data_IF_742086366284
#
_entry.id   IF_742086366284
#
_cell.length_a   1.000
_cell.length_b   1.000
_cell.length_c   1.000
_cell.angle_alpha   90.00
_cell.angle_beta   90.00
_cell.angle_gamma   90.00
#
_symmetry.space_group_name_H-M   'P 1'
#
loop_
_entity.id
_entity.type
_entity.pdbx_description
1 polymer ?
#
# COMPACT_ATOMS: atom_id res chain seq x y z
N UNK A 1 -7.45 5.58 2.71
CA UNK A 1 -8.31 4.89 2.12
C UNK A 1 -7.78 4.22 0.53
N UNK A 2 -8.62 4.10 -0.17
CA UNK A 2 -8.21 3.68 -1.46
C UNK A 2 -7.56 4.41 -2.77
N UNK A 3 -7.64 5.37 -2.19
CA UNK A 3 -6.75 6.65 -3.66
C UNK A 3 -6.10 7.55 -3.04
N UNK A 4 -6.11 8.04 -1.57
CA UNK A 4 -5.52 8.63 -1.05
C UNK A 4 -4.71 7.83 0.33
N UNK A 5 -3.58 8.58 1.39
CA UNK A 5 -3.50 8.59 2.39
C UNK A 5 -3.58 9.51 3.30
N UNK A 6 -3.80 9.97 4.57
CA UNK A 6 -4.00 10.70 5.31
C UNK A 6 -3.29 10.91 6.74
N UNK A 7 -2.36 11.25 7.16
CA UNK A 7 -1.56 11.24 8.71
C UNK A 7 -2.36 12.72 9.66
N UNK A 8 -2.97 12.10 10.19
CA UNK A 8 -3.45 13.71 11.19
C UNK A 8 -3.04 13.16 12.39
N UNK A 9 -2.35 14.50 13.11
CA UNK A 9 -1.78 14.59 14.54
C UNK A 9 -2.15 15.38 15.02
N UNK A 10 -2.80 14.94 16.57
CA UNK A 10 -4.03 15.37 17.02
C UNK A 10 -3.22 16.35 18.62
N UNK A 11 -3.08 17.35 18.72
CA UNK A 11 -3.13 17.81 20.30
C UNK A 11 -3.91 18.56 21.17
N UNK A 12 -3.20 19.27 21.91
CA UNK A 12 -4.22 19.05 23.11
C UNK A 12 -5.63 19.63 22.99
N UNK A 13 -5.70 20.50 22.13
CA UNK A 13 -6.94 21.53 21.17
C UNK A 13 -7.49 21.27 19.85
N UNK A 14 -6.87 19.96 19.69
CA UNK A 14 -7.45 19.48 18.09
C UNK A 14 -6.43 19.09 17.42
N UNK A 15 -6.76 19.19 16.37
CA UNK A 15 -5.66 18.79 14.87
C UNK A 15 -4.79 19.67 15.00
N UNK A 16 -3.34 18.96 15.25
CA UNK A 16 -2.13 19.78 15.23
C UNK A 16 -1.56 19.80 13.94
N UNK A 17 -1.53 18.56 13.19
CA UNK A 17 -1.25 18.72 12.26
C UNK A 17 -1.43 17.92 11.32
N UNK A 18 -1.52 17.79 9.68
CA UNK A 18 -2.38 17.23 8.37
C UNK A 18 -1.68 17.27 7.34
N UNK A 19 -0.96 15.81 6.91
CA UNK A 19 -0.67 15.51 6.13
C UNK A 19 -1.61 14.79 5.04
N UNK A 20 -1.93 14.51 3.52
CA UNK A 20 -2.54 14.09 2.73
C UNK A 20 -1.31 13.59 1.15
N UNK A 21 -1.31 12.65 0.69
CA UNK A 21 -1.02 11.90 -0.26
C UNK A 21 -2.20 11.61 -1.15
N UNK A 22 -2.82 12.28 -1.85
CA UNK A 22 -4.35 12.49 -2.81
C UNK A 22 -3.68 12.42 -4.32
N UNK A 23 -2.59 11.67 -4.73
CA UNK A 23 -1.86 12.19 -6.39
C UNK A 23 -1.47 10.98 -6.79
N UNK A 24 -0.80 9.98 -5.42
CA UNK A 24 -0.32 8.85 -6.41
C UNK A 24 -0.59 7.70 -5.54
N UNK A 25 -0.79 6.81 -6.30
CA UNK A 25 -1.51 5.25 -5.57
C UNK A 25 -0.46 4.94 -4.79
N UNK A 26 0.78 5.00 -5.24
CA UNK A 26 1.68 4.32 -3.76
C UNK A 26 1.40 4.44 -2.28
N UNK A 27 1.24 3.83 -1.27
CA UNK A 27 1.10 3.96 0.24
C UNK A 27 -0.54 3.93 0.15
N UNK A 28 -1.02 3.30 -1.23
CA UNK A 28 -3.25 4.14 -1.39
C UNK A 28 -3.84 2.42 -1.36
N UNK A 29 -4.96 1.77 -1.04
CA UNK A 29 -5.77 0.87 -0.98
C UNK A 29 -5.64 0.35 -2.48
N UNK A 30 -5.76 1.60 -3.40
CA UNK A 30 -5.75 1.28 -5.05
C UNK A 30 -4.79 0.00 -5.23
N UNK A 31 -3.66 0.72 -4.59
CA UNK A 31 -2.37 -0.31 -5.13
C UNK A 31 -2.49 -1.75 -4.29
N UNK A 32 -3.01 -1.90 -3.48
CA UNK A 32 -3.20 -3.25 -3.04
C UNK A 32 -3.87 -3.78 -3.71
N UNK A 33 -4.89 -3.02 -4.26
CA UNK A 33 -6.18 -3.78 -5.07
C UNK A 33 -5.04 -4.37 -6.53
N UNK A 34 -4.30 -3.70 -7.68
CA UNK A 34 -4.31 -3.80 -8.53
C UNK A 34 -2.86 -5.03 -7.80
N UNK A 35 -2.46 -5.59 -6.95
CA UNK A 35 -1.62 -6.29 -6.28
C UNK A 35 -2.27 -7.58 -6.03
N UNK A 36 -3.77 -7.52 -5.85
CA UNK A 36 -3.95 -8.84 -5.54
C UNK A 36 -4.94 -8.96 -7.30
N UNK A 37 -5.34 -8.43 -7.29
CA UNK A 37 -5.96 -8.58 -8.99
C UNK A 37 -4.51 -9.45 -9.95
N UNK A 38 -3.63 -8.65 -9.82
CA UNK A 38 -2.82 -9.25 -11.05
C UNK A 38 -2.28 -10.45 -10.15
N UNK A 39 -2.28 -11.32 -8.72
CA UNK A 39 -2.26 -12.44 -8.40
C UNK A 39 -3.54 -13.27 -8.72
N UNK A 40 -4.32 -12.82 -9.25
CA UNK A 40 -5.98 -13.31 -9.35
C UNK A 40 -6.17 -13.71 -7.84
N UNK A 41 -6.03 -13.26 -6.80
CA UNK A 41 -6.75 -12.99 -5.60
C UNK A 41 -7.21 -11.96 -5.08
N UNK A 42 -8.17 -11.78 -4.41
CA UNK A 42 -9.05 -11.36 -3.80
C UNK A 42 -8.24 -10.40 -2.43
N UNK A 43 -9.03 -8.97 -2.21
CA UNK A 43 -8.29 -8.38 -1.18
C UNK A 43 -7.99 -9.00 0.00
N UNK A 44 -8.82 -9.55 0.40
CA UNK A 44 -8.79 -10.91 1.64
C UNK A 44 -8.07 -12.07 1.32
N UNK A 45 -8.17 -12.95 0.86
CA UNK A 45 -6.52 -13.94 0.17
C UNK A 45 -5.50 -13.07 0.14
N UNK A 46 -5.06 -11.77 -0.60
CA UNK A 46 -3.97 -11.59 -0.34
C UNK A 46 -3.55 -11.12 1.45
N UNK A 47 -4.35 -10.72 1.73
CA UNK A 47 -4.04 -10.35 3.39
C UNK A 47 -3.91 -11.59 4.01
N UNK A 48 -4.51 -12.73 3.83
CA UNK A 48 -4.21 -14.20 4.76
C UNK A 48 -2.59 -14.38 4.20
N UNK A 49 -2.49 -14.48 2.80
CA UNK A 49 -1.22 -15.19 2.32
C UNK A 49 -0.35 -14.30 2.93
N UNK A 50 -0.07 -12.85 2.72
CA UNK A 50 0.71 -11.84 3.19
C UNK A 50 1.51 -12.43 4.53
N UNK A 51 0.53 -12.78 5.66
CA UNK A 51 0.52 -12.95 7.27
C UNK A 51 1.42 -14.57 7.21
N UNK A 52 1.44 -15.53 6.07
CA UNK A 52 1.97 -16.95 5.91
C UNK A 52 3.37 -16.47 5.37
N UNK A 53 4.27 -15.03 5.32
CA UNK A 53 5.56 -15.08 4.90
C UNK A 53 6.58 -15.49 5.46
N UNK A 54 7.73 -16.45 5.98
CA UNK A 54 8.37 -16.17 6.32
C UNK A 54 9.73 -15.14 6.05
N UNK A 55 9.83 -14.71 5.27
CA UNK A 55 10.80 -14.31 4.15
C UNK A 55 10.24 -13.34 3.23
N UNK A 56 9.52 -12.20 3.63
CA UNK A 56 8.94 -11.14 2.34
C UNK A 56 10.25 -10.72 1.36
N UNK A 57 9.61 -10.26 0.42
CA UNK A 57 10.36 -10.04 -0.79
C UNK A 57 10.92 -8.29 -0.63
N UNK A 58 11.95 -8.12 -0.74
CA UNK A 58 12.16 -6.32 -0.11
C UNK A 58 11.59 -5.80 -1.94
N UNK A 59 10.31 -4.82 -1.47
CA UNK A 59 10.44 -3.90 -2.80
C UNK A 59 11.06 -2.45 -2.90
N UNK A 60 11.79 -2.30 -4.30
CA UNK A 60 12.71 -0.90 -3.80
C UNK A 60 12.39 0.50 -3.52
N UNK A 61 10.77 0.21 -3.10
CA UNK A 61 10.45 1.82 -2.49
C UNK A 61 9.98 2.05 -3.27
N UNK A 62 9.88 2.10 -4.55
CA UNK A 62 9.79 3.17 -5.65
C UNK A 62 8.62 3.73 -5.88
N UNK A 63 8.30 3.99 -7.27
CA UNK A 63 7.12 4.42 -7.55
C UNK A 63 6.07 3.27 -7.99
N UNK A 64 4.69 2.95 -7.71
CA UNK A 64 3.66 1.74 -7.76
C UNK A 64 4.06 1.35 -8.98
N UNK A 65 4.52 1.96 -10.28
CA UNK A 65 4.84 1.47 -11.71
C UNK A 65 5.68 0.18 -11.81
N UNK A 66 6.89 0.70 -11.24
CA UNK A 66 8.27 0.70 -10.57
C UNK A 66 7.87 -0.77 -9.60
N UNK A 67 7.29 -0.68 -8.67
CA UNK A 67 7.09 -2.01 -7.78
C UNK A 67 6.56 -2.88 -8.21
N UNK A 68 5.71 -3.03 -9.75
CA UNK A 68 5.14 -3.91 -10.20
C UNK A 68 6.40 -4.88 -11.17
N UNK A 69 7.16 -4.56 -11.46
CA UNK A 69 8.55 -4.72 -12.06
C UNK A 69 9.12 -6.21 -10.57
N UNK A 70 9.28 -5.52 -9.54
CA UNK A 70 9.81 -6.30 -8.40
C UNK A 70 9.12 -7.02 -8.00
N UNK A 71 7.66 -7.44 -8.47
CA UNK A 71 6.63 -8.90 -8.34
C UNK A 71 6.79 -9.92 -8.65
N UNK A 72 7.17 -8.92 -10.19
CA UNK A 72 7.27 -10.69 -11.68
C UNK A 72 9.54 -10.99 -11.33
N UNK A 73 9.49 -10.57 -11.53
CA UNK A 73 11.13 -10.23 -11.13
C UNK A 73 11.83 -10.86 -9.92
N UNK A 74 11.48 -11.52 -9.19
CA UNK A 74 12.62 -11.67 -8.02
C UNK A 74 13.30 -13.17 -8.14
#
# INVERSE_FOLDING_TARGET
GGEDSKLIMLGENGVKEFSMNSVCAAGTGSFLDQQAERLRLTIEEFSELSLKSKKPPRIAGRCSVFAKSDMIHL
#
